data_IF_756835412178
#
_entry.id   IF_756835412178
#
_cell.length_a   1.000
_cell.length_b   1.000
_cell.length_c   1.000
_cell.angle_alpha   90.00
_cell.angle_beta   90.00
_cell.angle_gamma   90.00
#
_symmetry.space_group_name_H-M   'P 1'
#
loop_
_entity.id
_entity.type
_entity.pdbx_description
1 polymer ?
#
# COMPACT_ATOMS: atom_id res chain seq x y z
N UNK A 1 -16.51 -8.11 -77.40
CA UNK A 1 -17.53 -6.61 -76.13
C UNK A 1 -18.00 -7.24 -75.17
N UNK A 2 -18.41 -6.80 -74.10
CA UNK A 2 -18.87 -6.60 -72.74
C UNK A 2 -19.04 -8.29 -72.22
N UNK A 3 -17.74 -8.07 -71.50
CA UNK A 3 -17.75 -7.50 -70.08
C UNK A 3 -18.09 -8.76 -68.63
N UNK A 4 -17.06 -9.32 -68.43
CA UNK A 4 -17.18 -10.65 -67.10
C UNK A 4 -17.43 -9.09 -66.00
N UNK A 5 -18.64 -9.54 -65.55
CA UNK A 5 -19.48 -9.32 -64.02
C UNK A 5 -19.40 -10.68 -63.49
N UNK A 6 -17.63 -10.99 -63.07
CA UNK A 6 -17.27 -11.10 -61.76
C UNK A 6 -18.36 -11.34 -60.22
N UNK A 7 -19.44 -12.01 -60.31
CA UNK A 7 -20.22 -11.18 -58.91
C UNK A 7 -19.25 -11.87 -57.77
N UNK A 8 -19.28 -10.43 -56.69
CA UNK A 8 -18.33 -10.46 -55.99
C UNK A 8 -18.53 -11.86 -54.59
N UNK A 9 -19.61 -13.00 -55.24
CA UNK A 9 -19.61 -13.69 -54.12
C UNK A 9 -18.88 -15.32 -53.79
N UNK A 10 -18.52 -15.75 -55.53
CA UNK A 10 -17.57 -16.52 -55.38
C UNK A 10 -16.46 -16.83 -54.95
N UNK A 11 -15.68 -15.80 -54.74
CA UNK A 11 -14.60 -15.07 -53.99
C UNK A 11 -14.30 -15.21 -52.70
N UNK A 12 -15.32 -14.72 -51.93
CA UNK A 12 -15.66 -14.50 -50.47
C UNK A 12 -15.85 -15.69 -49.70
N UNK A 13 -16.46 -16.37 -50.25
CA UNK A 13 -16.81 -18.22 -50.05
C UNK A 13 -15.65 -18.97 -50.47
N UNK A 14 -14.51 -18.64 -51.21
CA UNK A 14 -13.21 -19.80 -51.26
C UNK A 14 -12.60 -19.19 -50.62
N UNK A 15 -12.11 -17.83 -49.74
CA UNK A 15 -11.35 -17.59 -49.11
C UNK A 15 -11.82 -17.50 -47.34
N UNK A 16 -12.90 -17.90 -47.01
CA UNK A 16 -14.37 -18.13 -45.99
C UNK A 16 -14.63 -17.03 -45.00
N UNK A 17 -14.43 -15.83 -46.10
CA UNK A 17 -14.58 -14.61 -45.32
C UNK A 17 -16.23 -14.47 -45.08
N UNK A 18 -16.78 -15.67 -44.16
CA UNK A 18 -18.49 -15.60 -43.85
C UNK A 18 -18.45 -14.02 -42.92
N UNK A 19 -19.44 -13.21 -43.23
CA UNK A 19 -19.84 -11.85 -42.50
C UNK A 19 -20.22 -12.01 -41.38
N UNK A 20 -20.64 -13.60 -40.95
CA UNK A 20 -20.79 -14.10 -39.51
C UNK A 20 -20.11 -14.29 -38.63
N UNK A 21 -18.44 -14.57 -38.99
CA UNK A 21 -17.49 -14.48 -38.30
C UNK A 21 -16.63 -13.08 -38.04
N UNK A 22 -17.20 -11.92 -39.23
CA UNK A 22 -16.75 -11.10 -38.32
C UNK A 22 -17.28 -10.22 -37.39
N UNK A 23 -19.33 -10.49 -37.37
CA UNK A 23 -20.22 -10.22 -36.47
C UNK A 23 -19.47 -10.81 -34.35
N UNK A 24 -19.14 -11.92 -35.06
CA UNK A 24 -18.81 -12.72 -33.65
C UNK A 24 -17.26 -12.57 -33.36
N UNK A 25 -16.32 -12.22 -34.24
CA UNK A 25 -15.12 -11.79 -33.74
C UNK A 25 -15.46 -10.21 -33.02
N UNK A 26 -15.87 -9.41 -33.33
CA UNK A 26 -16.46 -7.99 -32.51
C UNK A 26 -17.41 -8.17 -31.35
N UNK A 27 -18.20 -8.94 -31.24
CA UNK A 27 -18.80 -9.34 -30.09
C UNK A 27 -18.31 -9.90 -29.11
N UNK A 28 -16.68 -11.15 -29.15
CA UNK A 28 -15.73 -11.38 -28.02
C UNK A 28 -14.76 -10.54 -27.85
N UNK A 29 -14.63 -9.79 -29.16
CA UNK A 29 -13.86 -8.42 -28.50
C UNK A 29 -14.54 -7.49 -27.60
N UNK A 30 -15.77 -7.16 -27.49
CA UNK A 30 -16.64 -6.40 -26.96
C UNK A 30 -16.75 -7.01 -25.61
N UNK A 31 -17.50 -7.83 -25.68
CA UNK A 31 -16.85 -8.90 -24.16
C UNK A 31 -15.90 -8.72 -23.41
N UNK A 32 -14.90 -9.00 -24.16
CA UNK A 32 -13.43 -8.91 -23.26
C UNK A 32 -12.76 -8.05 -22.92
N UNK A 33 -13.14 -6.71 -24.05
CA UNK A 33 -12.96 -5.24 -22.87
C UNK A 33 -13.90 -4.76 -21.91
N UNK A 34 -15.16 -5.48 -22.30
CA UNK A 34 -16.21 -5.32 -21.11
C UNK A 34 -15.20 -5.65 -19.41
N UNK A 35 -15.28 -7.01 -19.52
CA UNK A 35 -14.80 -7.43 -19.19
C UNK A 35 -13.25 -7.31 -18.45
N UNK A 36 -12.23 -7.09 -19.25
CA UNK A 36 -11.53 -6.05 -18.49
C UNK A 36 -11.32 -4.74 -17.81
N UNK A 37 -12.37 -3.72 -18.73
CA UNK A 37 -12.69 -2.73 -17.77
C UNK A 37 -13.67 -2.84 -16.86
N UNK A 38 -13.94 -3.78 -16.07
CA UNK A 38 -14.61 -4.17 -15.13
C UNK A 38 -13.33 -4.72 -14.27
N UNK A 39 -12.67 -5.73 -14.38
CA UNK A 39 -11.74 -6.20 -13.56
C UNK A 39 -10.39 -4.57 -13.28
N UNK A 40 -10.17 -4.11 -14.23
CA UNK A 40 -9.36 -3.48 -13.94
C UNK A 40 -9.60 -2.14 -13.30
N UNK A 41 -11.19 -1.37 -13.13
CA UNK A 41 -12.10 -0.77 -12.28
C UNK A 41 -12.32 -1.49 -10.94
N UNK A 42 -12.30 -2.30 -10.69
CA UNK A 42 -12.47 -3.01 -9.56
C UNK A 42 -11.06 -3.31 -8.49
N UNK A 43 -9.82 -3.55 -9.82
CA UNK A 43 -8.47 -3.02 -9.23
C UNK A 43 -7.97 -1.58 -8.49
N UNK A 44 -8.60 -1.12 -9.30
CA UNK A 44 -8.21 0.50 -9.05
C UNK A 44 -8.92 0.82 -7.50
N UNK A 45 -10.52 0.04 -7.72
CA UNK A 45 -11.28 0.71 -6.54
C UNK A 45 -10.51 0.19 -5.17
N UNK A 46 -9.84 -1.20 -5.22
CA UNK A 46 -9.39 -2.19 -4.00
C UNK A 46 -7.93 -1.34 -3.83
N UNK A 47 -7.41 -1.08 -4.47
CA UNK A 47 -6.06 -0.28 -4.75
C UNK A 47 -5.83 1.03 -3.78
N UNK A 48 -6.68 1.78 -4.29
CA UNK A 48 -7.39 2.97 -3.60
C UNK A 48 -7.76 3.01 -1.80
N UNK A 49 -8.98 2.10 -2.07
CA UNK A 49 -8.94 2.06 -0.44
C UNK A 49 -7.83 1.71 0.38
N UNK A 50 -6.84 1.07 0.09
CA UNK A 50 -5.79 0.43 0.47
C UNK A 50 -4.70 1.87 1.04
N UNK A 51 -5.07 2.92 0.26
CA UNK A 51 -4.24 3.90 0.87
C UNK A 51 -4.38 5.10 1.88
N UNK A 52 -5.25 4.32 2.62
CA UNK A 52 -5.47 5.36 3.74
C UNK A 52 -4.65 4.95 5.13
N UNK A 53 -3.08 5.79 4.54
CA UNK A 53 -2.35 6.00 5.82
C UNK A 53 -2.47 6.74 6.75
N UNK A 54 -2.52 6.34 8.02
CA UNK A 54 -2.88 7.19 9.45
C UNK A 54 -2.03 8.83 9.20
N UNK A 55 -3.02 9.79 9.34
CA UNK A 55 -3.12 11.00 9.43
C UNK A 55 -2.60 11.48 10.61
N UNK A 56 -1.39 9.93 11.61
CA UNK A 56 -0.26 10.18 11.67
C UNK A 56 1.09 9.61 11.51
N UNK A 57 2.12 10.35 11.29
CA UNK A 57 3.51 9.85 10.83
C UNK A 57 4.33 9.75 11.64
N UNK A 58 5.18 8.69 12.20
CA UNK A 58 6.02 9.11 13.19
C UNK A 58 7.57 8.72 12.67
N UNK A 59 8.47 9.28 12.84
CA UNK A 59 9.76 8.83 12.79
C UNK A 59 10.59 8.80 13.78
N UNK A 60 11.50 8.00 13.79
CA UNK A 60 12.73 7.37 14.54
C UNK A 60 13.99 8.06 14.32
N UNK A 61 14.65 9.10 15.10
CA UNK A 61 15.64 9.73 15.02
C UNK A 61 16.83 9.60 15.72
N UNK A 62 16.68 8.18 16.92
CA UNK A 62 17.99 8.06 17.17
C UNK A 62 17.57 6.68 18.24
N UNK A 63 18.59 6.27 18.78
CA UNK A 63 18.28 5.09 20.12
C UNK A 63 19.73 5.25 20.33
N UNK A 64 19.61 5.08 21.57
CA UNK A 64 21.03 5.30 22.46
C UNK A 64 20.88 3.68 23.52
N UNK A 65 21.49 2.46 23.20
CA UNK A 65 21.61 1.22 24.24
C UNK A 65 22.40 1.49 25.32
N UNK A 66 21.55 1.88 26.62
CA UNK A 66 21.85 2.44 27.81
C UNK A 66 22.35 1.34 28.56
N UNK A 67 22.27 -0.02 28.77
CA UNK A 67 22.54 -1.73 28.70
C UNK A 67 21.51 -2.44 28.21
N UNK A 68 22.44 -3.98 28.82
CA UNK A 68 21.86 -5.20 27.95
C UNK A 68 20.12 -5.41 28.22
N UNK A 69 19.59 -4.13 29.29
CA UNK A 69 18.41 -4.80 29.15
C UNK A 69 17.04 -3.13 28.93
N UNK A 70 18.49 -2.22 28.39
CA UNK A 70 17.26 -0.79 28.39
C UNK A 70 17.86 -0.19 27.36
N UNK A 71 17.22 0.48 26.46
CA UNK A 71 17.12 1.06 25.19
C UNK A 71 16.50 2.24 25.34
N UNK A 72 17.23 3.47 24.92
CA UNK A 72 16.69 4.80 24.85
C UNK A 72 16.13 4.99 23.33
N UNK A 73 14.91 5.40 23.03
CA UNK A 73 14.19 6.16 21.45
C UNK A 73 14.42 7.06 21.73
N UNK A 74 14.46 7.82 20.60
CA UNK A 74 14.31 9.37 20.20
C UNK A 74 13.25 9.56 19.36
N UNK A 75 12.50 9.95 19.33
CA UNK A 75 11.22 9.68 17.78
C UNK A 75 10.58 11.00 17.64
N UNK A 76 10.35 11.34 16.47
CA UNK A 76 8.83 12.09 16.27
C UNK A 76 8.18 11.84 15.71
N UNK A 77 6.80 12.62 16.52
CA UNK A 77 5.00 12.34 15.99
C UNK A 77 5.24 13.57 15.08
N UNK A 78 4.70 13.07 13.98
CA UNK A 78 3.51 14.29 13.42
C UNK A 78 2.05 14.11 13.11
N UNK A 79 1.48 14.52 14.03
CA UNK A 79 -0.45 14.94 13.81
C UNK A 79 -0.90 16.18 13.67
N UNK A 80 -1.94 15.76 13.34
CA UNK A 80 -3.14 17.12 13.44
C UNK A 80 -3.42 17.78 14.43
N UNK A 81 -2.98 18.87 15.07
CA UNK A 81 -3.07 20.00 16.21
C UNK A 81 -4.54 19.44 17.16
N UNK A 82 -4.57 19.35 18.63
CA UNK A 82 -5.00 19.01 18.95
C UNK A 82 -5.73 17.50 19.13
N UNK A 83 -5.58 16.59 18.49
CA UNK A 83 -5.29 15.10 18.47
C UNK A 83 -4.41 14.15 19.46
N UNK A 84 -4.95 13.57 19.75
CA UNK A 84 -3.88 12.35 20.87
C UNK A 84 -3.80 10.99 20.30
N UNK A 85 -2.76 10.73 20.27
CA UNK A 85 -2.23 9.68 19.72
C UNK A 85 -1.45 8.60 20.87
N UNK A 86 -1.43 7.42 20.61
CA UNK A 86 -0.74 6.24 20.90
C UNK A 86 0.38 5.64 19.78
N UNK A 87 1.75 5.53 20.64
CA UNK A 87 3.07 4.50 19.17
C UNK A 87 3.30 3.62 20.16
N UNK A 88 3.90 2.88 19.40
CA UNK A 88 4.08 1.26 19.28
C UNK A 88 5.93 1.50 19.47
N UNK A 89 6.58 1.42 20.39
CA UNK A 89 7.76 2.11 20.47
C UNK A 89 8.48 0.26 20.46
N UNK A 90 9.85 -0.49 19.95
CA UNK A 90 9.89 -1.26 20.18
C UNK A 90 11.70 -1.41 20.14
N UNK A 91 11.95 -2.35 20.62
CA UNK A 91 13.36 -2.82 20.57
C UNK A 91 14.04 -4.10 20.14
N UNK A 92 15.04 -3.70 19.04
CA UNK A 92 15.38 -4.98 18.18
C UNK A 92 16.90 -5.27 18.70
N UNK A 93 17.06 -6.98 18.82
CA UNK A 93 18.32 -7.29 19.03
C UNK A 93 19.08 -7.93 17.43
N UNK A 94 20.41 -7.86 17.49
CA UNK A 94 21.03 -8.14 16.26
C UNK A 94 20.28 -8.75 14.93
N UNK A 95 19.13 -10.22 15.52
CA UNK A 95 18.94 -10.86 14.68
C UNK A 95 17.33 -10.29 13.95
N UNK A 96 16.97 -9.05 14.68
CA UNK A 96 16.26 -8.16 14.37
C UNK A 96 14.88 -8.97 14.89
N UNK A 97 15.30 -9.98 15.97
CA UNK A 97 14.11 -10.12 16.86
C UNK A 97 13.28 -9.17 17.73
N UNK A 98 12.33 -8.85 18.12
CA UNK A 98 11.37 -8.25 18.80
C UNK A 98 11.89 -8.67 21.04
N UNK A 99 13.01 -7.85 21.27
CA UNK A 99 13.42 -7.90 22.33
C UNK A 99 12.99 -7.14 23.56
N UNK A 100 11.79 -5.99 23.33
CA UNK A 100 11.12 -5.19 24.13
C UNK A 100 9.92 -4.53 23.12
N UNK A 101 9.03 -3.93 23.99
CA UNK A 101 7.89 -3.57 23.51
C UNK A 101 7.74 -2.10 24.49
N UNK A 102 6.93 -0.96 24.14
CA UNK A 102 6.44 -0.38 25.21
C UNK A 102 5.35 0.68 24.00
N UNK A 103 4.72 0.66 24.94
CA UNK A 103 2.87 1.69 24.24
C UNK A 103 3.22 2.78 24.77
N UNK A 104 3.06 4.21 24.17
CA UNK A 104 3.13 5.44 24.93
C UNK A 104 2.53 5.88 24.39
N UNK A 105 2.00 7.30 25.26
CA UNK A 105 0.62 8.13 24.99
C UNK A 105 1.23 9.37 24.70
N UNK A 106 0.97 9.99 23.50
CA UNK A 106 1.65 10.89 22.66
C UNK A 106 0.26 12.10 23.17
N UNK A 107 0.73 13.29 24.04
CA UNK A 107 -1.04 13.77 24.14
C UNK A 107 -0.90 14.98 22.88
N UNK A 108 -2.55 15.77 23.16
CA UNK A 108 -2.72 16.76 22.15
C UNK A 108 -1.71 17.85 22.43
N UNK A 109 -1.26 18.12 21.28
CA UNK A 109 -0.36 20.04 21.01
C UNK A 109 -0.86 20.70 20.06
N UNK A 110 -0.17 22.01 20.23
CA UNK A 110 -0.28 22.70 19.56
C UNK A 110 0.66 22.86 18.02
N UNK A 111 1.49 21.89 17.95
CA UNK A 111 2.72 21.89 17.26
C UNK A 111 2.12 20.60 16.27
N UNK A 112 2.24 20.62 14.91
CA UNK A 112 1.99 19.94 13.80
C UNK A 112 3.02 18.19 14.04
N UNK A 113 4.12 18.88 14.41
CA UNK A 113 5.84 17.85 14.72
C UNK A 113 6.18 18.10 16.34
N UNK A 114 6.16 16.84 16.96
CA UNK A 114 6.67 16.95 18.18
C UNK A 114 8.00 15.65 18.33
N UNK A 115 8.91 16.17 19.36
CA UNK A 115 10.19 15.21 19.45
C UNK A 115 9.80 14.60 21.31
N UNK A 116 10.02 13.33 21.01
CA UNK A 116 10.14 12.75 22.84
C UNK A 116 11.00 11.22 22.58
N UNK A 117 11.47 11.24 23.53
CA UNK A 117 12.24 10.60 24.22
C UNK A 117 11.63 9.03 25.27
N UNK A 118 11.44 8.17 25.16
CA UNK A 118 11.26 7.07 25.92
C UNK A 118 12.42 6.01 26.07
N UNK A 119 12.15 5.36 27.13
CA UNK A 119 12.64 4.19 27.47
C UNK A 119 12.28 2.74 27.34
N UNK A 120 12.67 1.73 27.02
CA UNK A 120 12.39 0.87 26.37
C UNK A 120 13.11 -0.71 27.30
N UNK A 121 12.34 -1.29 27.90
CA UNK A 121 13.41 -2.48 28.81
C UNK A 121 12.85 -3.45 28.39
N UNK A 122 14.07 -4.42 27.81
CA UNK A 122 13.92 -5.73 27.36
C UNK A 122 14.55 -6.73 28.22
N UNK A 123 14.15 -7.81 27.43
CA UNK A 123 13.94 -9.39 27.68
C UNK A 123 15.84 -9.84 27.46
N UNK A 124 16.37 -9.32 26.61
CA UNK A 124 17.62 -9.38 25.90
C UNK A 124 18.11 -8.52 25.31
N UNK A 125 19.39 -8.36 25.00
CA UNK A 125 20.69 -7.31 24.42
C UNK A 125 19.56 -6.99 23.73
N UNK A 126 19.13 -5.35 23.41
CA UNK A 126 18.61 -4.59 22.18
C UNK A 126 20.44 -3.88 21.66
N UNK A 127 20.34 -4.27 20.23
CA UNK A 127 21.05 -3.09 19.63
C UNK A 127 20.55 -1.88 18.70
N UNK A 128 19.47 -2.29 18.47
CA UNK A 128 18.48 -0.90 18.07
C UNK A 128 17.13 -1.36 18.69
N UNK A 129 16.86 0.39 19.06
CA UNK A 129 15.39 0.68 18.83
C UNK A 129 14.76 1.54 18.14
N UNK A 130 13.31 1.73 17.85
CA UNK A 130 12.66 2.12 16.54
C UNK A 130 11.32 2.46 17.07
N UNK A 131 10.52 3.49 16.35
CA UNK A 131 9.11 3.08 16.46
C UNK A 131 8.49 2.39 15.42
N UNK A 132 7.65 1.11 16.23
CA UNK A 132 7.30 0.02 14.86
C UNK A 132 5.56 0.89 15.01
N UNK A 133 4.67 1.62 15.26
CA UNK A 133 3.51 1.89 14.52
C UNK A 133 2.87 3.17 15.51
N UNK A 134 1.96 3.72 15.02
CA UNK A 134 1.54 5.12 15.63
C UNK A 134 0.11 5.05 15.26
N UNK A 135 -1.28 5.55 15.87
CA UNK A 135 -2.78 5.18 16.07
C UNK A 135 -3.16 6.67 16.71
N UNK A 136 -4.56 7.23 15.91
CA UNK A 136 -4.66 8.18 16.95
C UNK A 136 -5.94 7.07 18.13
N UNK A 137 -6.54 7.91 18.79
CA UNK A 137 -6.42 7.40 20.60
C UNK A 137 -7.89 8.53 20.71
#
# INVERSE_FOLDING_TARGET
MSTANAQPTDLDQRYGRTPRKGRRDRLTLIIAAAVFAVVLVAWVVWAGLDGSKPMVEARDVAHTVIDDQTVRVDYEVSMPAGETASCAVQALNEDFTVVGWKIVDVPASDRFTQAFSDTVRTTLPANTGLIYHCWLT
#
